data_IF_158015513391
#
_entry.id   IF_158015513391
#
_cell.length_a   1.000
_cell.length_b   1.000
_cell.length_c   1.000
_cell.angle_alpha   90.00
_cell.angle_beta   90.00
_cell.angle_gamma   90.00
#
_symmetry.space_group_name_H-M   'P 1'
#
loop_
_entity.id
_entity.type
_entity.pdbx_description
1 polymer ?
#
# COMPACT_ATOMS: atom_id res chain seq x y z
N UNK A 1 7.17 1.49 -8.16
CA UNK A 1 8.55 0.73 -8.42
C UNK A 1 9.04 1.12 -6.71
N UNK A 2 8.92 2.08 -6.15
CA UNK A 2 9.93 2.39 -4.66
C UNK A 2 9.30 1.15 -3.66
N UNK A 3 8.05 1.26 -3.55
CA UNK A 3 7.05 -0.33 -2.72
C UNK A 3 7.87 -1.36 -3.35
N UNK A 4 7.79 -1.86 -4.10
CA UNK A 4 8.79 -3.12 -4.91
C UNK A 4 9.98 -3.36 -4.15
N UNK A 5 10.94 -2.17 -4.64
CA UNK A 5 12.45 -2.20 -3.82
C UNK A 5 12.52 -2.38 -2.47
N UNK A 6 11.20 -1.54 -1.43
CA UNK A 6 10.82 -1.89 -0.56
C UNK A 6 10.73 -3.23 0.41
N UNK A 7 9.84 -3.90 -0.42
CA UNK A 7 9.63 -5.35 -0.23
C UNK A 7 10.62 -6.14 -0.54
N UNK A 8 11.58 -5.73 -1.43
CA UNK A 8 12.89 -6.70 -1.66
C UNK A 8 13.79 -6.63 -0.53
N UNK A 9 13.99 -5.68 -0.17
CA UNK A 9 15.07 -5.55 0.97
C UNK A 9 14.25 -6.12 2.47
N UNK A 10 13.01 -5.84 2.76
CA UNK A 10 12.18 -6.56 3.48
C UNK A 10 12.58 -8.31 3.61
N UNK A 11 12.87 -8.75 2.11
CA UNK A 11 12.84 -9.85 2.25
C UNK A 11 14.29 -10.60 2.44
N UNK A 12 14.73 -9.57 2.02
CA UNK A 12 16.81 -9.68 2.28
C UNK A 12 16.84 -9.94 4.02
N UNK A 13 15.87 -8.80 4.38
CA UNK A 13 16.04 -8.43 6.18
C UNK A 13 15.38 -9.75 7.32
N UNK A 14 14.35 -9.95 6.83
CA UNK A 14 13.83 -11.24 6.93
C UNK A 14 14.66 -12.66 6.35
N UNK A 15 15.63 -12.81 5.80
CA UNK A 15 15.96 -14.39 5.03
C UNK A 15 14.74 -15.18 4.10
N UNK A 16 14.02 -14.55 3.58
CA UNK A 16 12.97 -15.76 2.86
C UNK A 16 13.46 -15.22 1.79
N UNK A 17 12.91 -16.35 1.17
CA UNK A 17 13.13 -17.06 -0.60
C UNK A 17 12.44 -16.21 -1.30
N UNK A 18 13.09 -15.94 -2.64
CA UNK A 18 11.91 -16.20 -3.50
C UNK A 18 11.54 -17.26 -3.99
N UNK A 19 9.94 -17.32 -3.89
CA UNK A 19 9.11 -18.57 -4.32
C UNK A 19 7.72 -17.67 -4.56
N UNK A 20 6.75 -18.77 -5.61
CA UNK A 20 5.74 -18.36 -5.86
C UNK A 20 4.68 -17.67 -5.33
N UNK A 21 4.77 -18.05 -3.83
CA UNK A 21 4.06 -17.50 -2.64
C UNK A 21 4.35 -16.03 -2.47
N UNK A 22 5.45 -15.66 -2.50
CA UNK A 22 6.19 -14.24 -2.22
C UNK A 22 6.35 -13.79 -3.44
N UNK A 23 5.99 -14.05 -5.02
CA UNK A 23 5.19 -13.49 -6.14
C UNK A 23 4.08 -13.22 -6.25
N UNK A 24 3.43 -13.72 -5.81
CA UNK A 24 2.27 -14.00 -5.62
C UNK A 24 1.60 -12.62 -4.68
N UNK A 25 2.19 -12.69 -3.41
CA UNK A 25 2.02 -11.62 -2.28
C UNK A 25 2.40 -10.02 -2.98
N UNK A 26 3.95 -9.79 -4.21
CA UNK A 26 4.16 -8.96 -4.87
C UNK A 26 3.14 -8.52 -5.78
N UNK A 27 2.63 -9.38 -6.55
CA UNK A 27 1.53 -8.70 -7.36
C UNK A 27 0.25 -8.39 -7.04
N UNK A 28 -0.62 -9.08 -5.57
CA UNK A 28 -1.52 -8.22 -4.42
C UNK A 28 -0.85 -6.66 -4.04
N UNK A 29 0.54 -6.86 -4.16
CA UNK A 29 1.06 -5.84 -3.22
C UNK A 29 1.22 -4.37 -4.12
N UNK A 30 1.29 -4.66 -5.60
CA UNK A 30 1.29 -3.68 -6.46
C UNK A 30 -0.26 -3.14 -6.46
N UNK A 31 -1.42 -3.75 -6.84
CA UNK A 31 -2.52 -3.77 -6.78
C UNK A 31 -2.89 -2.96 -5.35
N UNK A 32 -2.46 -2.82 -4.01
CA UNK A 32 -2.94 -2.28 -3.00
C UNK A 32 -1.97 -0.67 -3.26
N UNK A 33 -0.41 -1.05 -3.54
CA UNK A 33 -0.48 0.55 -3.06
C UNK A 33 -0.64 1.41 -4.17
N UNK A 34 -0.96 1.03 -5.61
CA UNK A 34 -1.23 1.63 -6.92
C UNK A 34 -2.78 2.36 -6.37
N UNK A 35 -3.68 1.31 -6.05
CA UNK A 35 -4.97 1.83 -5.66
C UNK A 35 -4.80 3.32 -4.78
N UNK A 36 -3.70 3.19 -3.86
CA UNK A 36 -3.93 4.47 -2.49
C UNK A 36 -3.51 5.76 -3.78
N UNK A 37 -2.69 5.19 -4.63
CA UNK A 37 -1.67 6.41 -5.37
C UNK A 37 -2.59 7.22 -6.40
N UNK A 38 -3.38 6.47 -6.88
CA UNK A 38 -4.24 6.70 -7.89
C UNK A 38 -5.41 7.85 -7.32
N UNK A 39 -5.86 7.29 -5.90
CA UNK A 39 -6.65 7.88 -5.86
C UNK A 39 -6.26 9.27 -5.25
N UNK A 40 -5.26 9.54 -4.87
CA UNK A 40 -4.63 10.80 -4.43
C UNK A 40 -4.43 11.56 -5.59
N UNK A 41 -3.81 11.18 -6.64
CA UNK A 41 -3.71 11.77 -7.53
C UNK A 41 -4.89 12.29 -8.23
N UNK A 42 -6.31 11.59 -8.31
CA UNK A 42 -7.73 11.46 -8.83
C UNK A 42 -8.18 12.80 -7.82
N UNK A 43 -7.90 13.03 -6.64
CA UNK A 43 -8.46 13.72 -5.83
C UNK A 43 -7.61 15.50 -5.68
N UNK A 44 -6.84 15.16 -6.39
CA UNK A 44 -5.73 16.33 -6.61
C UNK A 44 -6.32 17.22 -8.29
N UNK A 45 -6.34 16.28 -8.99
CA UNK A 45 -6.37 16.39 -10.62
C UNK A 45 -8.22 17.03 -10.64
N UNK A 46 -9.07 16.24 -9.40
CA UNK A 46 -10.69 16.94 -9.35
C UNK A 46 -9.97 18.54 -8.61
N UNK A 47 -9.29 18.88 -7.55
CA UNK A 47 -9.38 20.06 -7.44
C UNK A 47 -8.67 20.65 -8.38
N UNK A 48 -7.64 20.65 -9.17
CA UNK A 48 -6.97 21.55 -10.06
C UNK A 48 -7.80 21.68 -11.39
N UNK A 49 -9.09 20.90 -11.94
CA UNK A 49 -9.93 20.99 -12.42
C UNK A 49 -10.62 22.11 -12.34
N UNK A 50 -11.03 22.57 -11.02
CA UNK A 50 -11.91 23.77 -10.30
C UNK A 50 -11.01 24.93 -10.49
N UNK A 51 -10.15 25.30 -11.59
CA UNK A 51 -9.53 26.34 -11.69
C UNK A 51 -8.59 27.12 -10.20
N UNK A 52 -7.83 25.61 -8.91
CA UNK A 52 -7.56 25.86 -8.02
C UNK A 52 -5.56 26.24 -8.76
N UNK A 53 -4.83 26.97 -8.14
CA UNK A 53 -3.68 27.20 -8.35
C UNK A 53 -3.05 25.56 -8.06
N UNK A 54 -1.96 25.02 -8.93
CA UNK A 54 -1.35 23.31 -8.94
C UNK A 54 -1.03 23.19 -7.17
N UNK A 55 -0.23 24.14 -6.56
CA UNK A 55 0.16 24.21 -5.08
C UNK A 55 -1.30 23.98 -4.21
N UNK A 56 -2.14 24.91 -3.82
CA UNK A 56 -3.16 24.99 -3.33
C UNK A 56 -4.29 23.35 -3.06
N UNK A 57 -4.31 23.23 -4.96
CA UNK A 57 -4.93 21.52 -5.19
C UNK A 57 -4.02 20.41 -4.78
N UNK A 58 -2.97 20.71 -4.58
CA UNK A 58 -2.33 19.43 -4.33
C UNK A 58 -2.50 19.57 -2.50
N UNK A 59 -2.42 20.63 -1.78
CA UNK A 59 -2.65 20.55 -0.73
C UNK A 59 -4.17 20.41 -0.17
N UNK A 60 -5.30 21.14 -0.43
CA UNK A 60 -6.54 20.46 -0.43
C UNK A 60 -6.73 19.28 -0.34
N UNK A 61 -6.26 18.85 -2.10
CA UNK A 61 -6.30 17.93 -2.56
C UNK A 61 -6.21 16.23 -1.36
N UNK A 62 -4.76 16.51 -1.00
CA UNK A 62 -4.19 15.98 -0.15
C UNK A 62 -5.01 15.41 1.04
N UNK A 63 -4.78 16.46 1.97
CA UNK A 63 -5.92 16.86 3.00
C UNK A 63 -6.57 16.09 3.69
N UNK A 64 -7.83 16.21 2.33
CA UNK A 64 -9.18 15.64 2.64
C UNK A 64 -9.18 14.48 2.17
N UNK A 65 -8.52 13.54 1.86
CA UNK A 65 -7.60 11.93 1.64
C UNK A 65 -7.23 11.42 3.02
N UNK A 66 -6.47 12.26 2.96
CA UNK A 66 -5.28 11.63 4.17
C UNK A 66 -6.17 11.06 4.94
N UNK A 67 -7.17 11.46 5.77
CA UNK A 67 -7.57 10.78 6.76
C UNK A 67 -8.11 9.24 6.44
N UNK A 68 -8.70 8.98 5.12
CA UNK A 68 -9.18 7.96 4.31
C UNK A 68 -8.29 7.10 4.35
N UNK A 69 -7.21 7.29 3.75
CA UNK A 69 -6.05 6.45 3.54
C UNK A 69 -5.19 5.89 4.53
N UNK A 70 -5.29 6.55 5.96
CA UNK A 70 -4.28 6.12 7.05
C UNK A 70 -6.09 5.24 7.80
N UNK A 71 -7.17 5.56 7.99
CA UNK A 71 -8.07 4.62 7.49
C UNK A 71 -7.99 3.14 7.31
N UNK A 72 -7.72 3.17 6.01
CA UNK A 72 -7.71 1.97 4.86
C UNK A 72 -6.14 1.14 5.28
N UNK A 73 -5.21 2.04 6.02
CA UNK A 73 -3.82 1.40 5.88
C UNK A 73 -3.74 0.33 7.32
N UNK A 74 -4.89 1.00 8.19
CA UNK A 74 -5.17 0.35 9.60
C UNK A 74 -5.92 -0.55 10.05
N UNK A 75 -7.02 -0.45 8.63
CA UNK A 75 -7.59 -1.69 8.32
C UNK A 75 -6.81 -3.16 7.96
N UNK A 76 -6.28 -2.81 7.08
CA UNK A 76 -5.34 -3.49 5.92
C UNK A 76 -4.57 -4.06 6.89
N UNK A 77 -3.60 -3.79 7.69
CA UNK A 77 -2.75 -3.99 9.10
C UNK A 77 -3.52 -5.29 9.97
N UNK A 78 -4.55 -4.83 10.30
CA UNK A 78 -5.33 -5.00 11.41
C UNK A 78 -5.86 -6.77 10.80
N UNK A 79 -6.20 -6.84 9.65
CA UNK A 79 -6.57 -7.80 8.35
C UNK A 79 -5.11 -8.79 8.78
N UNK A 80 -4.36 -8.57 8.04
CA UNK A 80 -2.75 -9.23 7.70
C UNK A 80 -2.13 -9.67 9.10
N UNK A 81 -2.16 -8.69 9.97
CA UNK A 81 -1.22 -8.49 11.34
C UNK A 81 -1.43 -10.02 11.93
N UNK A 82 -2.68 -10.25 11.99
CA UNK A 82 -3.16 -11.73 12.56
C UNK A 82 -2.19 -12.60 12.04
N UNK A 83 -2.73 -13.02 10.47
CA UNK A 83 -2.05 -13.83 9.46
C UNK A 83 -0.75 -14.45 9.47
N UNK A 84 0.33 -13.07 9.79
CA UNK A 84 1.24 -13.07 9.93
C UNK A 84 1.89 -13.92 11.30
N UNK A 85 1.18 -13.50 12.19
CA UNK A 85 1.45 -14.50 13.49
C UNK A 85 0.83 -15.96 14.04
N UNK A 86 -0.23 -15.96 12.91
CA UNK A 86 -0.41 -17.47 13.38
C UNK A 86 0.57 -18.21 12.63
N UNK A 87 0.72 -19.67 13.71
CA UNK A 87 1.29 -20.40 13.68
C UNK A 87 1.02 -22.04 12.59
N UNK A 88 1.57 -22.68 12.04
CA UNK A 88 0.88 -23.87 11.67
C UNK A 88 1.34 -23.70 10.39
N UNK A 89 1.04 -25.07 9.78
CA UNK A 89 1.01 -25.23 7.92
C UNK A 89 0.62 -24.24 7.26
N UNK A 90 -0.69 -23.47 7.26
CA UNK A 90 -0.57 -22.48 7.36
C UNK A 90 -0.11 -20.92 7.26
N UNK A 91 0.55 -21.39 8.39
CA UNK A 91 1.18 -20.00 8.95
C UNK A 91 2.96 -19.82 8.22
N UNK A 92 3.57 -21.03 7.52
CA UNK A 92 4.44 -21.34 6.91
C UNK A 92 4.27 -20.88 5.76
N UNK A 93 3.06 -20.69 5.20
CA UNK A 93 2.76 -20.44 3.49
C UNK A 93 2.76 -18.73 3.81
N UNK A 94 2.04 -18.60 4.75
CA UNK A 94 1.91 -16.89 4.61
C UNK A 94 2.85 -15.80 5.55
N UNK A 95 4.14 -16.53 5.55
CA UNK A 95 5.08 -16.01 6.89
C UNK A 95 5.86 -15.86 5.68
#
# INVERSE_FOLDING_TARGET
PLSLIGMGVFLQIFSCSINLLTLLAFVLAIGLVVDDAIVVVENIHRHYARHQDPWRACLEGSSEIASAIVGMTITLAAVFAPIAFSQGLTGSLFK
#
